data_IF_097050236997
#
_entry.id   IF_097050236997
#
_cell.length_a   1.000
_cell.length_b   1.000
_cell.length_c   1.000
_cell.angle_alpha   90.00
_cell.angle_beta   90.00
_cell.angle_gamma   90.00
#
_symmetry.space_group_name_H-M   'P 1'
#
loop_
_entity.id
_entity.type
_entity.pdbx_description
1 polymer ?
#
# COMPACT_ATOMS: atom_id res chain seq x y z
N UNK A 1 -2.57 -2.57 54.68
CA UNK A 1 -2.80 -2.03 53.62
C UNK A 1 -1.93 -1.58 52.35
N UNK A 2 -0.93 -1.70 52.13
CA UNK A 2 -0.15 -1.45 51.13
C UNK A 2 -0.71 -0.74 50.01
N UNK A 3 0.55 0.25 49.74
CA UNK A 3 -0.39 0.80 47.93
C UNK A 3 0.22 -0.25 46.80
N UNK A 4 -0.33 -0.09 46.02
CA UNK A 4 -0.34 -1.18 44.37
C UNK A 4 0.62 -0.59 43.87
N UNK A 5 1.70 -1.03 43.34
CA UNK A 5 2.78 -0.61 42.40
C UNK A 5 2.43 -0.31 41.06
N UNK A 6 1.84 1.38 40.41
CA UNK A 6 1.49 2.11 39.56
C UNK A 6 2.37 1.49 38.32
N UNK A 7 1.50 0.83 37.34
CA UNK A 7 2.19 0.51 36.00
C UNK A 7 2.76 1.90 35.16
N UNK A 8 3.51 2.62 35.15
CA UNK A 8 4.22 4.03 34.41
C UNK A 8 5.39 4.31 34.30
N UNK A 9 6.83 3.13 34.02
CA UNK A 9 7.73 3.15 34.44
C UNK A 9 8.17 2.66 32.64
N UNK A 10 7.57 1.51 32.01
CA UNK A 10 7.81 0.83 31.05
C UNK A 10 7.55 1.91 30.00
N UNK A 11 6.81 2.85 29.67
CA UNK A 11 6.29 3.00 28.47
C UNK A 11 7.31 4.59 28.14
N UNK A 12 8.05 5.07 28.67
CA UNK A 12 8.92 5.64 28.89
C UNK A 12 10.31 5.72 28.41
N UNK A 13 10.63 4.97 28.66
CA UNK A 13 12.10 4.04 27.77
C UNK A 13 12.14 3.32 26.70
N UNK A 14 10.89 2.78 25.82
CA UNK A 14 10.55 2.32 25.04
C UNK A 14 10.27 3.32 23.41
N UNK A 15 9.71 4.65 24.32
CA UNK A 15 9.43 5.13 23.39
C UNK A 15 10.92 6.16 22.83
N UNK A 16 11.79 5.90 23.22
CA UNK A 16 13.39 6.57 23.11
C UNK A 16 13.86 5.82 21.98
N UNK A 17 13.13 4.58 21.54
CA UNK A 17 14.32 3.48 20.46
C UNK A 17 14.12 4.00 18.87
N UNK A 18 12.21 4.86 18.96
CA UNK A 18 13.06 4.55 17.55
C UNK A 18 13.19 6.77 17.24
N UNK A 19 14.94 6.59 16.77
CA UNK A 19 14.76 8.09 15.99
C UNK A 19 15.30 8.31 14.67
N UNK A 20 15.05 8.37 13.51
CA UNK A 20 15.78 8.94 12.53
C UNK A 20 17.10 9.18 12.73
N UNK A 21 18.13 8.67 11.66
CA UNK A 21 19.52 9.51 11.87
C UNK A 21 19.75 9.78 10.49
N UNK A 22 18.72 10.09 9.12
CA UNK A 22 18.69 10.41 8.48
C UNK A 22 19.31 9.13 7.20
N UNK A 23 19.03 9.02 5.88
CA UNK A 23 19.51 8.13 4.79
C UNK A 23 20.90 8.13 4.72
N UNK A 24 21.28 9.14 4.61
CA UNK A 24 23.33 8.96 4.65
C UNK A 24 24.25 8.37 5.82
N UNK A 25 23.42 8.45 6.99
CA UNK A 25 24.03 7.92 8.24
C UNK A 25 23.22 6.52 8.83
N UNK A 26 22.31 6.08 7.83
CA UNK A 26 21.18 4.69 8.43
C UNK A 26 22.50 3.56 7.78
N UNK A 27 22.43 2.56 8.32
CA UNK A 27 23.14 1.24 7.97
C UNK A 27 21.33 0.34 8.31
N UNK A 28 21.21 -0.56 7.33
CA UNK A 28 20.54 -1.61 7.13
C UNK A 28 21.12 -2.64 7.57
N UNK A 29 20.36 -3.05 8.86
CA UNK A 29 20.53 -4.55 9.33
C UNK A 29 19.79 -5.35 9.29
N UNK A 30 19.55 -6.43 9.19
CA UNK A 30 18.44 -7.54 9.39
C UNK A 30 18.61 -8.68 10.22
N UNK A 31 18.36 -8.31 11.66
CA UNK A 31 18.45 -9.12 12.57
C UNK A 31 17.89 -10.37 12.86
N UNK A 32 16.94 -10.68 11.55
CA UNK A 32 15.97 -11.41 11.50
C UNK A 32 15.27 -11.90 13.15
N UNK A 33 14.60 -10.89 13.04
CA UNK A 33 13.51 -10.97 14.84
C UNK A 33 12.06 -11.27 13.94
N UNK A 34 11.91 -11.52 12.72
CA UNK A 34 10.40 -12.16 13.00
C UNK A 34 9.75 -13.02 14.16
N UNK A 35 8.79 -12.64 14.82
CA UNK A 35 7.78 -12.78 15.75
C UNK A 35 7.20 -14.90 15.25
N UNK A 36 6.87 -14.47 13.79
CA UNK A 36 6.42 -15.20 13.69
C UNK A 36 6.77 -15.20 11.64
N UNK A 37 6.55 -16.59 11.12
CA UNK A 37 6.85 -16.44 9.66
C UNK A 37 5.99 -15.67 8.72
N UNK A 38 6.41 -14.67 7.76
CA UNK A 38 5.65 -14.12 6.84
C UNK A 38 6.10 -14.35 5.58
N UNK A 39 4.91 -15.07 4.44
CA UNK A 39 5.17 -15.64 3.64
C UNK A 39 5.80 -14.48 2.54
N UNK A 40 4.28 -13.75 2.41
CA UNK A 40 4.28 -12.57 1.51
C UNK A 40 2.71 -11.76 1.38
N UNK A 41 2.87 -10.69 0.93
CA UNK A 41 1.75 -10.15 0.86
C UNK A 41 0.54 -11.35 0.32
N UNK A 42 -0.85 -10.36 0.60
CA UNK A 42 -1.66 -11.69 0.28
C UNK A 42 -2.83 -11.52 -0.49
N UNK A 43 -3.68 -10.29 0.39
CA UNK A 43 -4.38 -9.17 -0.75
C UNK A 43 -4.57 -8.28 -0.03
N UNK A 44 -4.95 -6.96 -0.29
CA UNK A 44 -5.35 -5.44 0.15
C UNK A 44 -6.94 -5.46 -0.17
N UNK A 45 -7.25 -5.42 1.02
CA UNK A 45 -8.68 -5.36 1.32
C UNK A 45 -9.36 -3.81 0.71
N UNK A 46 -10.15 -3.11 -0.27
CA UNK A 46 -10.96 -2.03 0.51
C UNK A 46 -12.01 -1.77 0.34
N UNK A 47 -12.67 -1.08 1.74
CA UNK A 47 -14.47 -0.81 1.72
C UNK A 47 -14.52 0.33 1.00
N UNK A 48 -15.42 0.49 0.59
CA UNK A 48 -16.26 1.13 -0.18
C UNK A 48 -17.60 1.36 -0.22
N UNK A 49 -18.47 2.55 -1.02
CA UNK A 49 -19.75 2.07 -0.89
C UNK A 49 -20.51 1.61 -1.88
N UNK A 50 -19.80 0.76 -2.70
CA UNK A 50 -20.39 0.01 -4.20
C UNK A 50 -19.11 -0.88 -4.68
N UNK A 51 -19.12 -1.88 -4.37
CA UNK A 51 -18.08 -2.90 -4.90
C UNK A 51 -17.98 -3.40 -6.16
N UNK A 52 -18.73 -3.12 -6.58
CA UNK A 52 -19.06 -3.64 -8.53
C UNK A 52 -18.54 -2.34 -8.98
N UNK A 53 -18.52 -1.29 -9.01
CA UNK A 53 -18.31 0.21 -9.47
C UNK A 53 -17.12 0.15 -9.17
N UNK A 54 -16.50 -0.05 -7.65
CA UNK A 54 -14.88 0.56 -7.50
C UNK A 54 -14.08 -0.86 -8.29
N UNK A 55 -14.46 -2.15 -8.00
CA UNK A 55 -13.91 -3.30 -9.10
C UNK A 55 -13.90 -3.46 -10.00
N UNK A 56 -14.80 -2.61 -10.86
CA UNK A 56 -14.88 -2.20 -12.26
C UNK A 56 -14.03 -1.74 -12.88
N UNK A 57 -13.97 -0.38 -12.28
CA UNK A 57 -13.07 0.74 -12.44
C UNK A 57 -11.48 -0.10 -12.17
N UNK A 58 -11.23 -0.07 -11.30
CA UNK A 58 -10.11 -1.25 -10.62
C UNK A 58 -9.83 -2.27 -12.02
N UNK A 59 -10.46 -2.77 -11.96
CA UNK A 59 -10.11 -3.87 -12.86
C UNK A 59 -9.58 -3.09 -14.26
N UNK A 60 -10.67 -2.09 -15.23
CA UNK A 60 -10.28 -1.87 -16.16
C UNK A 60 -9.06 -0.53 -16.31
N UNK A 61 -8.51 -0.41 -15.28
CA UNK A 61 -7.65 0.86 -15.10
C UNK A 61 -6.14 -0.35 -14.62
N UNK A 62 -6.46 -1.06 -14.31
CA UNK A 62 -4.64 -2.15 -13.89
C UNK A 62 -4.87 -3.00 -15.18
N UNK A 63 -5.65 -3.72 -15.75
CA UNK A 63 -5.84 -4.82 -16.40
C UNK A 63 -5.82 -6.25 -15.28
N UNK A 64 -6.63 -5.84 -14.57
CA UNK A 64 -6.54 -6.89 -13.45
C UNK A 64 -8.18 -7.56 -13.20
N UNK A 65 -8.27 -9.11 -13.92
CA UNK A 65 -9.58 -9.45 -13.77
C UNK A 65 -10.28 -9.66 -12.68
N UNK A 66 -11.19 -9.59 -12.36
CA UNK A 66 -12.23 -10.45 -11.70
C UNK A 66 -12.05 -11.77 -11.56
N UNK A 67 -11.45 -12.23 -10.50
CA UNK A 67 -11.25 -13.67 -9.88
C UNK A 67 -11.95 -14.25 -9.01
N UNK A 68 -12.67 -13.49 -8.63
CA UNK A 68 -13.61 -14.61 -7.32
C UNK A 68 -14.57 -13.19 -6.93
N UNK A 69 -15.49 -13.57 -6.15
CA UNK A 69 -16.87 -12.96 -5.94
C UNK A 69 -17.57 -13.81 -4.42
N UNK A 70 -18.28 -13.02 -3.52
CA UNK A 70 -18.68 -13.51 -2.44
C UNK A 70 -19.68 -12.10 -2.25
N UNK A 71 -21.05 -12.84 -3.03
CA UNK A 71 -22.38 -11.66 -2.99
C UNK A 71 -23.25 -12.43 -2.61
N UNK A 72 -24.96 -11.89 -3.17
CA UNK A 72 -26.11 -12.47 -3.08
C UNK A 72 -26.25 -13.57 -3.89
N UNK A 73 -25.20 -13.80 -4.95
CA UNK A 73 -25.91 -15.00 -5.92
C UNK A 73 -25.32 -16.34 -5.30
N UNK A 74 -23.62 -15.87 -4.25
CA UNK A 74 -22.81 -17.19 -3.63
C UNK A 74 -23.85 -17.32 -2.51
N UNK A 75 -24.28 -16.67 -1.90
CA UNK A 75 -25.02 -16.81 -0.64
C UNK A 75 -24.99 -16.07 0.26
N UNK A 76 -23.46 -14.99 0.00
CA UNK A 76 -23.46 -14.24 1.08
C UNK A 76 -24.63 -12.88 0.50
N UNK A 77 -25.24 -12.54 1.92
CA UNK A 77 -26.52 -11.66 2.39
C UNK A 77 -25.97 -10.70 3.14
N UNK A 78 -24.67 -10.70 3.63
CA UNK A 78 -23.54 -9.13 4.49
C UNK A 78 -23.14 -8.95 3.77
N UNK A 79 -22.78 -8.59 2.52
CA UNK A 79 -21.37 -7.91 1.67
C UNK A 79 -21.31 -8.61 0.28
N UNK A 80 -21.10 -7.71 -0.53
CA UNK A 80 -20.67 -7.72 -1.66
C UNK A 80 -19.27 -7.84 -1.95
N UNK A 81 -17.99 -9.08 -1.55
CA UNK A 81 -17.00 -8.88 -2.11
C UNK A 81 -16.74 -9.06 -3.72
N UNK A 82 -15.76 -8.63 -4.22
CA UNK A 82 -14.86 -8.49 -5.58
C UNK A 82 -13.34 -8.77 -5.17
N UNK A 83 -12.89 -9.77 -5.80
CA UNK A 83 -11.66 -9.59 -6.25
C UNK A 83 -11.25 -9.95 -7.53
N UNK A 84 -10.21 -8.76 -7.30
CA UNK A 84 -9.41 -8.68 -8.90
C UNK A 84 -7.94 -9.16 -8.69
N UNK A 85 -7.54 -9.85 -9.85
CA UNK A 85 -5.85 -10.94 -9.48
C UNK A 85 -5.71 -10.27 -10.75
N UNK A 86 -3.74 -10.30 -10.44
CA UNK A 86 -3.00 -10.11 -11.96
C UNK A 86 -1.76 -11.05 -11.06
N UNK A 87 -1.19 -12.09 -11.40
CA UNK A 87 -0.60 -12.60 -10.93
C UNK A 87 -0.60 -13.33 -9.58
N UNK A 88 0.27 -12.18 -8.64
CA UNK A 88 0.20 -12.62 -7.09
C UNK A 88 -0.51 -11.35 -7.04
N UNK A 89 -0.77 -10.71 -7.23
CA UNK A 89 -1.18 -9.17 -7.01
C UNK A 89 -2.95 -9.38 -6.84
N UNK A 90 -3.46 -9.35 -5.67
CA UNK A 90 -4.66 -9.49 -5.49
C UNK A 90 -5.81 -8.53 -4.86
N UNK A 91 -6.31 -7.50 -5.37
CA UNK A 91 -7.50 -6.85 -4.56
C UNK A 91 -9.11 -6.61 -4.67
N UNK A 92 -9.17 -6.88 -2.96
CA UNK A 92 -10.24 -7.42 -2.83
C UNK A 92 -11.94 -6.04 -2.35
N UNK A 93 -12.70 -5.49 -2.60
CA UNK A 93 -13.28 -4.67 -2.84
C UNK A 93 -14.58 -5.17 -2.18
N UNK A 94 -14.79 -4.38 -0.83
CA UNK A 94 -15.70 -5.06 -0.11
C UNK A 94 -17.09 -4.06 0.17
N UNK A 95 -17.93 -4.41 0.09
CA UNK A 95 -19.62 -2.98 0.24
C UNK A 95 -20.34 -3.73 1.21
N UNK A 96 -20.94 -3.13 1.90
CA UNK A 96 -21.96 -3.40 2.89
C UNK A 96 -23.57 -3.56 2.11
N UNK A 97 -24.23 -4.23 2.13
CA UNK A 97 -25.57 -4.59 1.93
C UNK A 97 -26.57 -3.47 2.51
N UNK A 98 -27.44 -2.69 2.19
CA UNK A 98 -28.02 -1.88 2.91
C UNK A 98 -28.72 -2.38 4.27
N UNK A 99 -29.81 -3.58 4.13
CA UNK A 99 -30.68 -4.23 5.19
C UNK A 99 -30.17 -5.61 5.63
N UNK A 100 -30.44 -6.15 6.89
CA UNK A 100 -30.97 -7.03 7.49
C UNK A 100 -29.54 -7.95 7.53
N UNK A 101 -28.21 -7.52 7.02
CA UNK A 101 -27.17 -8.23 6.84
C UNK A 101 -27.25 -9.49 7.79
N UNK A 102 -27.29 -10.82 7.55
CA UNK A 102 -27.13 -11.93 8.43
C UNK A 102 -25.17 -11.85 8.44
N UNK A 103 -25.18 -11.84 9.27
CA UNK A 103 -23.28 -11.94 9.66
C UNK A 103 -23.27 -13.42 9.53
N UNK A 104 -23.74 -14.12 9.54
CA UNK A 104 -23.52 -15.92 9.57
C UNK A 104 -23.41 -16.72 8.45
N UNK A 105 -23.76 -15.34 7.36
CA UNK A 105 -23.65 -15.81 5.81
C UNK A 105 -22.67 -15.16 5.34
N UNK A 106 -21.78 -14.12 5.91
CA UNK A 106 -20.45 -13.55 6.20
C UNK A 106 -19.24 -14.51 5.22
N UNK A 107 -19.00 -14.29 4.08
CA UNK A 107 -17.49 -14.90 3.60
C UNK A 107 -16.76 -14.68 4.76
N UNK A 108 -16.52 -13.39 5.10
CA UNK A 108 -15.65 -12.57 5.83
C UNK A 108 -15.94 -12.35 7.08
N UNK A 109 -15.49 -13.15 8.19
CA UNK A 109 -16.58 -13.51 8.95
C UNK A 109 -15.69 -12.23 10.11
N UNK A 110 -14.98 -11.46 10.33
CA UNK A 110 -14.27 -10.02 10.86
C UNK A 110 -15.24 -8.81 10.14
N UNK A 111 -16.09 -9.17 9.01
CA UNK A 111 -17.26 -7.88 8.31
C UNK A 111 -18.06 -7.61 9.68
N UNK A 112 -17.91 -6.50 9.77
CA UNK A 112 -19.38 -5.78 10.17
C UNK A 112 -19.81 -4.69 9.25
N UNK A 113 -21.37 -4.89 8.94
CA UNK A 113 -21.66 -3.89 8.26
C UNK A 113 -22.12 -2.44 8.38
N UNK A 114 -22.27 -2.22 9.96
CA UNK A 114 -22.35 -1.14 10.70
C UNK A 114 -20.66 -0.51 10.68
N UNK A 115 -19.91 -1.35 10.89
CA UNK A 115 -18.60 -0.36 10.78
C UNK A 115 -17.90 -0.15 9.23
N UNK A 116 -18.37 -1.11 8.19
CA UNK A 116 -17.80 -0.80 7.11
C UNK A 116 -18.95 0.29 6.26
N UNK A 117 -20.18 0.79 6.58
CA UNK A 117 -20.79 2.02 6.56
C UNK A 117 -20.31 3.20 7.16
N UNK A 118 -19.77 3.09 8.85
CA UNK A 118 -19.14 4.36 8.93
C UNK A 118 -17.76 5.00 8.28
N UNK A 119 -16.57 3.35 7.86
CA UNK A 119 -15.58 3.62 7.01
C UNK A 119 -15.75 4.12 5.77
N UNK A 120 -16.69 3.97 5.23
CA UNK A 120 -17.08 4.24 3.76
C UNK A 120 -17.79 5.86 4.01
N UNK A 121 -18.22 6.37 5.00
CA UNK A 121 -18.37 7.51 5.41
C UNK A 121 -17.14 8.32 5.78
N UNK A 122 -16.57 7.81 6.58
CA UNK A 122 -15.60 8.67 7.16
C UNK A 122 -13.81 8.76 6.17
N UNK A 123 -13.89 7.79 5.28
CA UNK A 123 -12.61 7.21 4.54
C UNK A 123 -12.75 7.46 2.97
N UNK A 124 -13.81 7.16 2.47
CA UNK A 124 -14.57 6.97 1.09
C UNK A 124 -14.38 5.64 0.71
N UNK A 125 -13.48 5.53 -0.85
CA UNK A 125 -12.36 4.58 -0.69
C UNK A 125 -11.17 4.47 -0.81
N UNK A 126 -10.70 3.31 0.20
CA UNK A 126 -10.14 3.06 0.94
C UNK A 126 -9.23 1.82 1.52
N UNK A 127 -8.81 1.76 2.03
CA UNK A 127 -7.65 0.15 2.80
C UNK A 127 -8.29 0.08 3.86
N UNK A 128 -9.13 -0.99 4.10
CA UNK A 128 -9.44 -1.64 5.28
C UNK A 128 -8.39 -2.46 6.12
N UNK A 129 -7.80 -3.33 5.08
CA UNK A 129 -6.89 -4.37 5.26
C UNK A 129 -5.93 -4.58 4.46
N UNK A 130 -4.58 -4.98 5.01
CA UNK A 130 -3.43 -5.19 4.61
C UNK A 130 -3.16 -6.92 5.34
N UNK A 131 -3.05 -7.61 4.11
CA UNK A 131 -3.32 -9.11 4.22
C UNK A 131 -2.40 -9.82 4.04
N UNK A 132 -1.36 -10.02 5.14
CA UNK A 132 -0.55 -11.44 4.85
C UNK A 132 -0.73 -12.46 4.72
N UNK A 133 0.23 -13.24 3.83
CA UNK A 133 -0.02 -14.41 4.06
C UNK A 133 1.44 -15.49 4.76
N UNK A 134 0.92 -15.63 6.11
CA UNK A 134 2.09 -16.08 6.77
C UNK A 134 1.69 -17.96 7.05
N UNK A 135 2.77 -18.47 7.90
CA UNK A 135 2.85 -20.07 7.90
C UNK A 135 1.81 -20.40 9.19
N UNK A 136 0.69 -19.86 9.72
CA UNK A 136 -0.19 -19.91 10.76
C UNK A 136 -0.04 -18.91 11.18
N UNK A 137 -1.91 -18.27 10.87
CA UNK A 137 -2.24 -17.47 11.41
C UNK A 137 -2.78 -17.09 13.00
N UNK A 138 -3.06 -18.24 13.44
CA UNK A 138 -3.51 -18.38 15.01
C UNK A 138 -2.54 -18.08 15.86
N UNK A 139 -1.21 -18.57 15.24
CA UNK A 139 0.47 -18.56 15.93
C UNK A 139 0.71 -16.90 15.86
N UNK A 140 0.69 -16.46 14.36
CA UNK A 140 0.99 -14.83 14.20
C UNK A 140 0.56 -14.42 14.95
N UNK A 141 -1.31 -14.06 15.40
CA UNK A 141 -2.02 -13.54 16.39
C UNK A 141 -1.60 -13.85 17.73
N UNK A 142 -1.46 -14.80 18.30
CA UNK A 142 -0.84 -15.07 19.66
C UNK A 142 0.37 -14.27 20.00
N UNK A 143 1.68 -14.70 19.15
CA UNK A 143 2.47 -13.86 19.23
C UNK A 143 2.51 -12.71 19.05
N UNK A 144 1.96 -11.85 18.15
CA UNK A 144 1.93 -10.63 17.72
C UNK A 144 0.86 -9.80 19.15
N UNK A 145 -0.19 -10.43 19.58
CA UNK A 145 -1.11 -9.93 20.95
C UNK A 145 -0.03 -10.48 22.27
N UNK A 146 0.82 -11.12 22.00
CA UNK A 146 1.97 -11.35 23.50
C UNK A 146 2.67 -10.47 23.23
N UNK A 147 2.99 -9.71 22.24
CA UNK A 147 3.80 -8.48 21.85
C UNK A 147 3.42 -7.27 22.01
N UNK A 148 1.93 -7.00 22.91
CA UNK A 148 1.54 -5.66 22.68
C UNK A 148 0.60 -5.16 21.41
N UNK A 149 0.36 -5.83 20.32
CA UNK A 149 -0.69 -5.84 19.66
C UNK A 149 -2.23 -5.73 20.09
N UNK A 150 -3.29 -4.86 19.52
CA UNK A 150 -4.52 -4.73 19.82
C UNK A 150 -5.14 -5.64 18.69
N UNK A 151 -5.96 -6.60 19.64
CA UNK A 151 -7.01 -7.42 19.07
C UNK A 151 -7.75 -6.59 18.12
N UNK A 152 -7.89 -6.81 16.73
CA UNK A 152 -9.35 -6.66 16.45
C UNK A 152 -10.60 -7.77 16.00
N UNK A 153 -10.18 -8.64 15.75
CA UNK A 153 -11.01 -10.22 15.56
C UNK A 153 -9.40 -11.55 15.64
N UNK A 154 -10.18 -12.23 16.32
CA UNK A 154 -9.10 -13.60 16.71
C UNK A 154 -9.24 -14.28 15.86
N UNK A 155 -8.30 -15.63 16.09
CA UNK A 155 -8.08 -16.29 14.86
C UNK A 155 -9.39 -17.50 14.77
N UNK A 156 -9.74 -17.66 13.68
CA UNK A 156 -11.07 -18.18 13.32
C UNK A 156 -10.78 -19.75 11.79
N UNK A 157 -10.76 -20.61 12.30
CA UNK A 157 -10.76 -21.95 10.90
C UNK A 157 -12.01 -21.17 9.91
N UNK A 158 -11.50 -20.69 8.46
CA UNK A 158 -12.71 -20.68 7.99
C UNK A 158 -13.08 -21.96 6.93
N UNK A 159 -12.63 -23.35 7.29
CA UNK A 159 -12.69 -24.78 6.51
C UNK A 159 -11.71 -24.93 5.60
N UNK A 160 -11.44 -26.25 5.58
CA UNK A 160 -10.54 -26.72 4.27
C UNK A 160 -8.73 -25.94 4.62
N UNK A 161 -8.74 -25.97 5.93
CA UNK A 161 -7.49 -25.38 6.28
C UNK A 161 -7.29 -24.29 6.33
N UNK A 162 -8.35 -23.29 5.97
CA UNK A 162 -7.56 -22.05 6.01
C UNK A 162 -8.49 -21.25 7.12
N UNK A 163 -7.27 -20.08 7.96
CA UNK A 163 -7.20 -19.78 8.93
C UNK A 163 -7.14 -18.14 8.69
N UNK A 164 -8.21 -17.37 9.34
CA UNK A 164 -7.95 -15.47 9.49
C UNK A 164 -7.95 -15.40 10.45
N UNK A 165 -7.06 -13.90 11.20
CA UNK A 165 -7.38 -13.58 12.20
C UNK A 165 -6.85 -12.10 11.92
N UNK A 166 -7.00 -11.24 12.82
CA UNK A 166 -6.50 -9.56 12.94
C UNK A 166 -6.09 -8.45 14.07
N UNK A 167 -5.09 -8.25 13.44
CA UNK A 167 -5.09 -7.28 14.60
C UNK A 167 -5.01 -5.49 13.88
N UNK A 168 -4.80 -5.01 15.15
CA UNK A 168 -5.05 -2.85 14.44
C UNK A 168 -3.58 -3.13 14.50
N UNK A 169 -3.77 -1.91 13.19
CA UNK A 169 -2.29 -1.83 12.67
C UNK A 169 -2.21 0.13 12.87
N UNK A 170 -3.09 0.56 12.28
CA UNK A 170 -2.98 1.90 12.52
C UNK A 170 -4.40 2.77 12.07
N UNK A 171 -5.38 3.78 13.14
CA UNK A 171 -6.39 4.10 12.42
C UNK A 171 -7.84 3.15 12.40
N UNK A 172 -8.42 3.26 11.44
CA UNK A 172 -9.07 2.00 11.11
C UNK A 172 -8.81 0.84 10.16
N UNK A 173 -7.61 0.67 9.57
CA UNK A 173 -7.04 -0.31 9.68
C UNK A 173 -6.44 -1.49 9.80
N UNK A 174 -6.46 -2.74 9.63
CA UNK A 174 -5.97 -3.54 10.31
C UNK A 174 -4.76 -4.55 9.52
N UNK A 175 -4.39 -5.53 10.45
CA UNK A 175 -3.10 -6.17 9.81
C UNK A 175 -4.22 -7.79 10.06
N UNK A 176 -4.20 -8.31 8.63
CA UNK A 176 -4.48 -9.60 8.59
C UNK A 176 -3.88 -10.83 7.99
N UNK A 177 -3.73 -11.52 9.06
CA UNK A 177 -2.99 -12.79 8.99
C UNK A 177 -3.74 -13.91 8.23
N UNK A 178 -3.82 -14.53 7.31
CA UNK A 178 -4.16 -15.74 6.16
C UNK A 178 -3.23 -16.98 6.01
N UNK A 179 -3.70 -17.59 6.87
CA UNK A 179 -2.77 -19.03 6.05
C UNK A 179 -3.58 -20.24 5.94
N UNK A 180 -2.73 -20.95 5.04
CA UNK A 180 -3.56 -22.29 4.32
C UNK A 180 -2.59 -22.91 4.23
N UNK A 181 -2.80 -24.56 4.16
CA UNK A 181 -1.78 -25.49 3.41
C UNK A 181 -1.51 -25.25 2.12
N UNK A 182 -0.21 -25.49 1.96
CA UNK A 182 0.49 -25.92 0.35
C UNK A 182 -0.27 -26.94 -0.67
N UNK A 183 -0.78 -26.37 -1.69
CA UNK A 183 -1.35 -27.19 -2.57
C UNK A 183 -2.98 -26.79 -2.44
N UNK A 184 -3.50 -25.92 -1.02
CA UNK A 184 -4.52 -25.34 -1.42
C UNK A 184 -4.80 -24.41 -2.90
N UNK A 185 -3.85 -24.16 -3.70
CA UNK A 185 -4.05 -23.45 -4.71
C UNK A 185 -4.78 -23.93 -5.86
N UNK A 186 -6.05 -24.73 -5.90
CA UNK A 186 -7.12 -24.73 -6.51
C UNK A 186 -8.58 -23.99 -6.00
N UNK A 187 -8.33 -23.61 -4.38
CA UNK A 187 -9.48 -22.23 -4.39
C UNK A 187 -9.38 -20.91 -4.64
N UNK A 188 -10.59 -20.15 -5.13
CA UNK A 188 -10.44 -19.15 -5.74
C UNK A 188 -9.61 -18.14 -5.30
N UNK A 189 -10.30 -18.06 -3.85
CA UNK A 189 -9.71 -17.18 -3.07
C UNK A 189 -9.66 -17.47 -1.58
N UNK A 190 -10.79 -17.46 -0.57
CA UNK A 190 -10.74 -17.83 0.89
C UNK A 190 -11.91 -18.73 0.30
N UNK A 191 -12.16 -19.69 1.39
CA UNK A 191 -14.06 -20.48 1.80
C UNK A 191 -14.87 -19.02 1.66
N UNK A 192 -16.30 -19.74 0.89
CA UNK A 192 -17.06 -18.56 0.96
C UNK A 192 -17.25 -17.77 -0.34
N UNK A 193 -15.65 -18.07 -1.59
CA UNK A 193 -15.52 -17.40 -2.80
C UNK A 193 -15.60 -18.19 -3.54
N UNK A 194 -16.65 -17.82 -4.75
CA UNK A 194 -16.70 -18.62 -6.26
C UNK A 194 -15.93 -18.33 -7.03
N UNK A 195 -15.22 -18.70 -7.99
CA UNK A 195 -14.30 -18.21 -8.81
C UNK A 195 -15.13 -17.39 -10.40
N UNK A 196 -14.65 -16.47 -10.87
CA UNK A 196 -15.47 -16.33 -11.92
C UNK A 196 -14.36 -16.57 -13.16
N UNK A 197 -14.49 -17.01 -14.46
CA UNK A 197 -14.35 -17.04 -15.32
C UNK A 197 -13.95 -15.86 -16.17
N UNK A 198 -12.91 -15.05 -16.77
CA UNK A 198 -13.42 -14.08 -17.12
C UNK A 198 -12.68 -14.19 -18.58
N UNK A 199 -12.88 -15.14 -19.64
CA UNK A 199 -12.77 -14.91 -20.91
C UNK A 199 -12.02 -13.28 -21.89
N UNK A 200 -10.73 -13.48 -22.26
CA UNK A 200 -10.59 -12.31 -22.64
C UNK A 200 -10.35 -11.12 -22.51
N UNK A 201 -10.15 -11.50 -20.63
CA UNK A 201 -9.37 -10.20 -20.03
C UNK A 201 -7.94 -9.93 -20.26
N UNK A 202 -7.60 -8.84 -20.54
CA UNK A 202 -6.81 -7.48 -21.16
C UNK A 202 -5.71 -7.90 -19.65
N UNK A 203 -4.32 -8.95 -19.77
CA UNK A 203 -3.00 -8.24 -18.80
C UNK A 203 -2.41 -7.63 -18.94
N UNK A 204 -1.97 -6.46 -18.26
CA UNK A 204 -1.08 -5.13 -18.52
C UNK A 204 0.49 -5.79 -18.05
N UNK A 205 0.16 -7.08 -17.16
CA UNK A 205 1.77 -7.25 -16.73
C UNK A 205 1.93 -6.74 -15.75
N UNK A 206 1.12 -6.45 -14.58
CA UNK A 206 1.21 -6.42 -13.00
C UNK A 206 1.26 -7.33 -12.37
N UNK A 207 1.89 -8.06 -11.17
CA UNK A 207 2.85 -9.25 -11.10
C UNK A 207 2.56 -9.16 -9.63
N UNK A 208 2.78 -7.96 -8.86
CA UNK A 208 2.83 -8.23 -7.37
C UNK A 208 2.55 -7.07 -6.47
N UNK A 209 2.82 -7.00 -5.32
CA UNK A 209 2.69 -5.72 -4.56
C UNK A 209 4.19 -5.62 -4.11
N UNK A 210 4.81 -4.86 -4.24
CA UNK A 210 5.93 -4.30 -4.24
C UNK A 210 6.33 -3.68 -2.85
N UNK A 211 5.47 -2.62 -2.62
CA UNK A 211 5.15 -2.27 -0.76
C UNK A 211 3.82 -1.34 -0.51
N UNK A 212 3.67 -0.89 0.14
CA UNK A 212 2.18 -0.47 0.68
C UNK A 212 2.62 0.47 1.98
N UNK A 213 1.94 1.67 1.51
CA UNK A 213 3.12 3.17 2.21
C UNK A 213 1.24 3.62 3.11
N UNK A 214 1.90 4.15 4.20
CA UNK A 214 1.12 4.49 5.46
C UNK A 214 1.32 6.05 5.77
N UNK A 215 0.22 6.72 5.92
CA UNK A 215 0.73 8.05 6.61
C UNK A 215 -0.03 7.99 8.02
N UNK A 216 0.45 8.39 9.09
CA UNK A 216 0.22 7.91 10.34
C UNK A 216 0.44 9.70 10.47
N UNK A 217 0.15 10.48 12.23
CA UNK A 217 0.85 11.42 12.78
C UNK A 217 1.12 11.76 13.43
N UNK A 218 2.55 10.56 13.62
CA UNK A 218 3.00 10.81 14.94
C UNK A 218 3.82 9.25 14.51
N UNK A 219 5.49 9.52 14.01
CA UNK A 219 5.95 7.89 13.36
C UNK A 219 6.64 7.29 13.90
N UNK A 220 7.20 8.29 15.32
CA UNK A 220 7.88 6.81 16.12
C UNK A 220 7.61 5.95 17.15
N UNK A 221 5.74 6.29 17.43
CA UNK A 221 4.92 5.57 18.14
C UNK A 221 4.17 4.83 17.31
N UNK A 222 3.90 4.97 16.14
CA UNK A 222 3.50 4.17 15.15
C UNK A 222 4.34 3.26 14.62
N UNK A 223 5.95 3.18 14.71
CA UNK A 223 6.75 2.25 14.16
C UNK A 223 7.18 1.45 15.25
N UNK A 224 7.42 1.91 16.96
CA UNK A 224 7.60 1.25 17.57
C UNK A 224 6.46 0.14 17.87
N UNK A 225 5.06 0.53 17.92
CA UNK A 225 3.84 -0.38 18.11
C UNK A 225 3.91 -1.84 16.35
N UNK A 226 4.25 -1.13 15.59
CA UNK A 226 4.15 -2.02 14.58
C UNK A 226 5.43 -3.28 14.32
N UNK A 227 6.89 -2.74 14.41
CA UNK A 227 8.08 -3.73 14.87
C UNK A 227 7.93 -4.16 16.20
N UNK A 228 7.35 -3.70 16.93
CA UNK A 228 7.13 -4.51 18.85
C UNK A 228 6.21 -5.57 18.16
N UNK A 229 5.12 -5.79 17.55
CA UNK A 229 4.51 -6.84 17.32
C UNK A 229 4.70 -7.68 16.23
N UNK A 230 5.24 -7.57 15.05
CA UNK A 230 5.78 -8.09 14.12
C UNK A 230 7.33 -8.58 14.34
N UNK A 231 8.19 -7.84 15.02
CA UNK A 231 9.44 -8.30 14.95
C UNK A 231 10.29 -7.62 13.69
N UNK A 232 9.45 -7.16 12.55
CA UNK A 232 10.09 -6.49 11.68
C UNK A 232 11.44 -5.16 12.11
N UNK A 233 12.09 -5.34 11.08
CA UNK A 233 13.62 -3.72 11.06
C UNK A 233 13.13 -3.42 10.41
N UNK A 234 14.06 -2.15 10.65
CA UNK A 234 14.03 -1.25 9.85
C UNK A 234 14.89 -1.25 8.53
N UNK A 235 14.40 -1.25 7.33
CA UNK A 235 14.82 -1.15 6.14
C UNK A 235 15.68 -0.25 5.51
N UNK A 236 14.51 1.02 5.30
CA UNK A 236 15.07 2.16 5.24
C UNK A 236 14.53 3.44 6.05
N UNK A 237 15.18 4.48 5.78
CA UNK A 237 14.55 5.64 6.55
C UNK A 237 15.11 7.51 5.05
N UNK A 238 14.05 7.92 5.59
CA UNK A 238 14.36 9.20 5.14
C UNK A 238 13.50 10.16 5.99
N UNK A 239 14.17 11.40 5.71
CA UNK A 239 14.52 12.84 6.70
C UNK A 239 13.62 13.90 6.34
N UNK A 240 13.14 14.69 5.95
CA UNK A 240 13.05 16.06 5.64
C UNK A 240 14.43 16.34 4.54
N UNK A 241 15.28 16.26 5.60
CA UNK A 241 16.79 16.98 4.99
C UNK A 241 16.67 15.98 3.55
N UNK A 242 17.04 14.33 3.65
CA UNK A 242 17.10 14.00 2.27
C UNK A 242 15.79 13.97 1.16
N UNK A 243 14.96 14.12 1.47
CA UNK A 243 13.48 13.99 0.74
C UNK A 243 12.53 15.42 0.44
N UNK A 244 12.48 16.35 1.37
CA UNK A 244 12.27 17.54 1.58
C UNK A 244 12.11 18.02 0.31
N UNK A 245 11.23 19.51 -0.25
CA UNK A 245 11.38 20.50 -0.78
C UNK A 245 11.48 21.88 0.04
N UNK A 246 11.86 22.82 -0.73
CA UNK A 246 11.81 24.20 -0.01
C UNK A 246 10.38 24.31 0.25
N UNK A 247 9.87 23.97 0.25
CA UNK A 247 7.90 24.34 0.49
C UNK A 247 7.46 23.69 1.88
N UNK A 248 7.90 21.82 1.08
CA UNK A 248 7.05 20.83 2.22
C UNK A 248 7.97 19.45 2.27
N UNK A 249 8.04 18.49 3.60
CA UNK A 249 8.74 17.58 3.83
C UNK A 249 7.96 16.71 4.28
N UNK A 250 8.34 15.34 4.96
CA UNK A 250 8.46 14.19 5.29
C UNK A 250 9.22 13.81 5.65
N UNK A 251 9.15 12.77 7.01
CA UNK A 251 9.76 11.51 7.58
C UNK A 251 9.64 10.45 7.28
N UNK A 252 10.05 8.75 6.60
CA UNK A 252 9.53 7.96 6.23
C UNK A 252 10.21 6.92 6.97
N UNK A 253 9.91 5.59 7.55
CA UNK A 253 10.57 4.78 8.21
C UNK A 253 10.24 3.17 7.35
N UNK A 254 10.91 2.79 6.81
CA UNK A 254 10.37 1.60 5.97
C UNK A 254 10.58 0.23 6.71
N UNK A 255 9.53 -0.18 7.38
CA UNK A 255 9.80 -1.74 7.91
C UNK A 255 9.82 -2.87 6.98
N UNK A 256 10.72 -3.82 7.26
CA UNK A 256 10.24 -5.23 6.19
C UNK A 256 10.53 -6.44 7.46
N UNK A 257 10.03 -7.44 7.29
CA UNK A 257 9.94 -8.67 7.24
C UNK A 257 11.14 -9.63 7.24
N UNK A 258 12.16 -10.47 7.72
CA UNK A 258 12.99 -11.43 7.79
C UNK A 258 13.47 -11.61 5.97
N UNK A 259 12.56 -11.86 5.29
CA UNK A 259 12.79 -11.68 3.96
C UNK A 259 13.23 -11.00 2.78
N UNK A 260 12.62 -9.98 3.87
CA UNK A 260 12.71 -8.59 2.97
C UNK A 260 11.41 -8.38 2.04
N UNK A 261 10.81 -9.53 1.58
CA UNK A 261 9.57 -9.41 0.63
C UNK A 261 8.05 -8.85 0.76
N UNK A 262 8.57 -8.33 1.87
CA UNK A 262 7.08 -7.66 2.38
C UNK A 262 7.67 -6.21 3.31
N UNK A 263 7.70 -5.31 2.56
CA UNK A 263 7.70 -3.63 2.57
C UNK A 263 6.84 -3.14 3.47
N UNK A 264 6.73 -2.18 3.83
CA UNK A 264 5.57 -1.50 4.96
C UNK A 264 6.36 -0.12 5.33
N UNK A 265 6.57 0.87 4.47
CA UNK A 265 6.60 1.97 4.72
C UNK A 265 5.82 3.32 5.55
N UNK A 266 5.74 3.80 6.63
CA UNK A 266 5.10 4.65 7.56
C UNK A 266 5.76 5.86 7.23
N UNK A 267 4.72 7.21 7.21
CA UNK A 267 5.21 8.71 6.69
C UNK A 267 4.88 8.76 8.08
N UNK A 268 5.20 10.26 8.38
CA UNK A 268 4.49 11.84 8.63
C UNK A 268 4.95 12.90 8.61
N UNK A 269 3.86 14.04 8.82
CA UNK A 269 4.03 14.87 8.50
C UNK A 269 5.11 15.63 8.99
N UNK A 270 5.86 16.58 8.07
CA UNK A 270 6.76 17.72 8.74
C UNK A 270 5.62 19.11 9.15
N UNK A 271 6.19 19.70 10.03
CA UNK A 271 5.06 21.17 10.04
C UNK A 271 6.41 21.94 10.49
N UNK A 272 5.92 23.26 9.70
CA UNK A 272 6.47 24.61 10.35
C UNK A 272 7.16 24.98 8.46
N UNK A 273 6.81 24.54 7.89
CA UNK A 273 6.97 24.52 5.88
C UNK A 273 6.65 25.20 5.62
N UNK A 274 6.80 26.19 4.41
CA UNK A 274 5.86 26.68 3.49
C UNK A 274 4.61 26.92 3.62
N UNK A 275 4.81 25.41 3.38
CA UNK A 275 3.27 24.67 2.54
C UNK A 275 3.05 23.82 3.82
N UNK A 276 1.74 23.54 3.60
CA UNK A 276 1.24 22.23 4.74
C UNK A 276 2.31 21.01 4.24
N UNK A 277 2.23 20.14 4.91
CA UNK A 277 2.74 18.89 4.58
C UNK A 277 1.67 18.03 3.71
N UNK A 278 1.64 17.85 2.59
CA UNK A 278 1.24 17.31 1.77
C UNK A 278 0.54 15.26 2.29
N UNK A 279 1.40 15.13 4.15
CA UNK A 279 1.08 13.74 4.36
C UNK A 279 -0.20 14.45 5.49
N UNK A 280 -0.14 15.40 5.93
CA UNK A 280 -0.99 16.37 6.82
C UNK A 280 -2.25 16.62 6.02
N UNK A 281 -2.00 17.32 4.82
CA UNK A 281 -3.26 16.91 3.75
C UNK A 281 -3.84 15.43 3.43
N UNK A 282 -3.41 14.65 3.54
CA UNK A 282 -3.78 13.35 3.30
C UNK A 282 -4.41 12.77 4.64
N UNK A 283 -4.03 13.43 6.08
CA UNK A 283 -4.81 12.70 7.35
C UNK A 283 -6.14 13.75 7.49
N UNK A 284 -5.97 14.65 7.05
CA UNK A 284 -7.39 15.17 7.36
C UNK A 284 -8.45 14.97 6.56
N UNK A 285 -8.12 14.68 4.66
CA UNK A 285 -9.06 14.50 3.75
C UNK A 285 -9.69 12.80 4.14
N UNK A 286 -8.40 12.05 4.51
CA UNK A 286 -8.77 10.79 4.62
C UNK A 286 -9.42 10.44 6.31
N UNK A 287 -9.41 11.52 7.27
CA UNK A 287 -10.11 11.30 8.15
C UNK A 287 -9.10 10.79 9.45
N UNK A 288 -7.86 10.69 9.23
CA UNK A 288 -6.97 10.00 10.26
C UNK A 288 -5.99 9.41 9.44
N UNK A 289 -5.50 8.30 10.20
CA UNK A 289 -4.11 7.60 10.05
C UNK A 289 -4.72 6.18 8.37
N UNK A 290 -4.12 6.17 7.45
CA UNK A 290 -4.25 5.23 6.68
C UNK A 290 -3.33 4.67 5.38
N UNK A 291 -3.58 4.10 4.68
CA UNK A 291 -2.44 3.80 3.56
C UNK A 291 -2.91 5.07 2.07
N UNK A 292 -1.20 5.71 2.22
CA UNK A 292 -1.46 6.77 1.30
C UNK A 292 -1.35 6.17 -0.61
N UNK A 293 -0.06 5.05 -0.39
CA UNK A 293 -0.26 4.36 -1.71
C UNK A 293 0.07 2.84 -1.50
N UNK A 294 -0.38 2.61 -2.80
CA UNK A 294 -0.08 1.11 -2.93
C UNK A 294 1.02 0.71 -4.43
N UNK A 295 2.26 0.18 -4.11
CA UNK A 295 3.05 0.09 -4.95
C UNK A 295 3.30 -1.54 -5.58
N UNK A 296 2.63 -1.46 -7.28
CA UNK A 296 2.56 -2.18 -8.11
C UNK A 296 3.54 -2.89 -8.64
N UNK A 297 4.23 -3.93 -8.82
CA UNK A 297 5.00 -4.40 -9.15
C UNK A 297 4.63 -4.38 -10.98
N UNK A 298 5.58 -4.48 -12.09
CA UNK A 298 5.46 -5.04 -13.36
C UNK A 298 7.22 -5.35 -13.91
N UNK A 299 6.94 -6.52 -14.71
CA UNK A 299 8.44 -7.12 -15.20
C UNK A 299 8.15 -6.21 -16.40
N UNK A 300 7.52 -5.47 -17.09
CA UNK A 300 7.41 -4.45 -18.18
C UNK A 300 6.44 -2.84 -17.63
N UNK A 301 7.52 -1.98 -17.29
CA UNK A 301 6.14 -1.16 -17.08
C UNK A 301 6.20 -0.36 -17.88
N UNK A 302 6.99 -0.25 -18.91
CA UNK A 302 6.71 0.88 -20.29
C UNK A 302 5.52 0.42 -21.19
N UNK A 303 5.20 -1.26 -21.14
CA UNK A 303 4.24 -1.25 -21.86
C UNK A 303 2.79 -1.69 -20.72
N UNK A 304 3.09 -1.87 -19.59
CA UNK A 304 1.88 -1.85 -18.78
C UNK A 304 1.52 -0.44 -18.88
N UNK A 305 2.35 0.53 -18.86
CA UNK A 305 1.98 1.97 -19.01
C UNK A 305 1.22 2.48 -19.95
N UNK A 306 1.42 2.13 -21.57
CA UNK A 306 0.82 3.00 -22.49
C UNK A 306 -0.53 1.77 -22.45
N UNK A 307 -0.98 0.50 -21.92
CA UNK A 307 -2.24 0.05 -21.35
C UNK A 307 -3.15 1.18 -20.63
N UNK A 308 -2.30 1.54 -19.56
CA UNK A 308 -2.93 2.31 -18.56
C UNK A 308 -3.47 3.71 -19.24
N UNK A 309 -2.34 4.02 -19.69
CA UNK A 309 -2.23 5.48 -19.55
C UNK A 309 -3.12 5.55 -21.26
N UNK A 310 -3.71 4.75 -22.01
CA UNK A 310 -4.61 4.83 -23.08
C UNK A 310 -6.34 4.70 -22.58
N UNK A 311 -6.06 4.31 -21.39
CA UNK A 311 -7.26 3.92 -20.82
C UNK A 311 -8.06 5.26 -20.07
N UNK A 312 -6.83 6.27 -19.19
CA UNK A 312 -7.17 7.31 -18.49
C UNK A 312 -8.21 8.29 -18.62
N UNK A 313 -8.50 8.76 -20.35
CA UNK A 313 -9.43 9.19 -20.54
C UNK A 313 -10.28 8.56 -20.65
N UNK A 314 -10.66 7.09 -20.74
CA UNK A 314 -12.37 6.39 -20.79
C UNK A 314 -12.29 5.93 -19.49
N UNK A 315 -12.13 6.58 -17.97
CA UNK A 315 -12.73 5.91 -17.03
C UNK A 315 -10.83 5.84 -16.15
N UNK A 316 -10.03 5.23 -16.32
CA UNK A 316 -8.77 4.47 -16.06
C UNK A 316 -8.19 5.59 -14.93
N UNK A 317 -7.45 4.98 -14.69
CA UNK A 317 -6.59 5.98 -13.66
C UNK A 317 -5.49 7.63 -14.26
N UNK A 318 -5.95 8.69 -14.19
CA UNK A 318 -4.51 9.69 -15.04
C UNK A 318 -3.58 9.56 -14.09
N UNK A 319 -2.10 10.00 -14.23
CA UNK A 319 -1.25 9.59 -13.63
C UNK A 319 -0.67 11.28 -13.53
N UNK A 320 -0.04 11.11 -12.55
CA UNK A 320 0.58 12.76 -11.72
C UNK A 320 1.42 13.45 -13.08
N UNK A 321 1.56 14.40 -13.59
CA UNK A 321 2.50 15.37 -14.24
C UNK A 321 4.00 14.89 -14.61
N UNK A 322 4.71 14.63 -15.89
CA UNK A 322 5.90 14.26 -16.22
C UNK A 322 7.15 15.08 -15.70
N UNK A 323 8.00 14.53 -15.37
CA UNK A 323 8.85 15.69 -14.75
C UNK A 323 9.12 16.39 -16.06
N UNK A 324 10.02 17.92 -16.33
CA UNK A 324 10.59 18.15 -16.90
C UNK A 324 11.73 17.70 -18.00
N UNK A 325 11.71 18.44 -19.29
CA UNK A 325 12.61 17.25 -20.20
C UNK A 325 14.54 17.23 -19.42
N UNK A 326 14.37 18.50 -19.02
CA UNK A 326 15.59 18.41 -18.65
C UNK A 326 16.42 17.43 -17.51
N UNK A 327 15.03 16.76 -16.72
CA UNK A 327 15.22 15.56 -15.93
C UNK A 327 16.12 14.25 -16.75
N UNK A 328 15.30 14.05 -17.42
CA UNK A 328 16.07 12.74 -18.36
C UNK A 328 17.81 12.96 -19.20
N UNK A 329 17.86 14.11 -19.07
CA UNK A 329 19.36 14.23 -19.04
C UNK A 329 20.13 14.07 -17.79
N UNK A 330 19.68 14.11 -16.41
CA UNK A 330 20.00 13.02 -15.95
C UNK A 330 19.87 11.82 -15.46
N UNK A 331 19.26 11.24 -16.46
CA UNK A 331 19.18 9.54 -16.06
C UNK A 331 19.76 9.00 -17.18
N UNK A 332 20.09 9.64 -18.27
CA UNK A 332 21.17 9.35 -18.97
C UNK A 332 22.64 9.12 -18.81
N UNK A 333 22.91 10.36 -17.50
CA UNK A 333 24.17 9.50 -16.34
C UNK A 333 24.01 9.12 -15.88
N UNK A 334 22.98 8.62 -14.87
CA UNK A 334 22.75 7.43 -13.93
C UNK A 334 22.32 6.04 -14.62
N UNK A 335 21.82 5.79 -15.28
CA UNK A 335 21.26 4.78 -15.53
C UNK A 335 21.24 4.09 -17.48
N UNK A 336 22.04 5.29 -18.04
CA UNK A 336 22.63 4.78 -19.72
C UNK A 336 23.47 3.51 -19.75
N UNK A 337 23.95 2.84 -18.68
CA UNK A 337 24.72 1.54 -18.62
C UNK A 337 23.75 0.55 -18.40
N UNK A 338 22.20 0.61 -18.10
CA UNK A 338 21.35 -0.62 -18.02
C UNK A 338 20.32 0.01 -19.13
N UNK A 339 19.30 0.99 -19.13
CA UNK A 339 18.74 1.49 -20.33
C UNK A 339 19.04 2.22 -21.26
N UNK A 340 18.74 1.65 -22.71
CA UNK A 340 19.02 1.80 -23.50
C UNK A 340 18.29 3.43 -24.18
N UNK A 341 19.08 3.86 -24.71
CA UNK A 341 18.39 5.57 -25.07
C UNK A 341 17.33 5.18 -25.76
N UNK A 342 16.59 4.11 -26.24
CA UNK A 342 15.34 3.87 -26.63
C UNK A 342 14.42 4.06 -25.28
N UNK A 343 14.79 3.32 -24.67
CA UNK A 343 14.04 3.18 -23.39
C UNK A 343 14.40 4.20 -22.22
N UNK A 344 15.32 5.13 -22.21
CA UNK A 344 15.14 6.36 -22.12
C UNK A 344 14.09 7.20 -22.59
N UNK A 345 13.98 7.31 -24.00
CA UNK A 345 13.13 8.12 -24.34
C UNK A 345 11.86 7.81 -24.40
N UNK A 346 11.44 6.48 -23.98
CA UNK A 346 10.28 6.11 -23.78
C UNK A 346 9.44 6.29 -22.40
N UNK A 347 11.20 6.22 -21.38
CA UNK A 347 10.57 6.64 -19.99
C UNK A 347 10.23 8.50 -19.77
N UNK A 348 10.66 9.36 -20.71
CA UNK A 348 10.30 10.70 -21.66
C UNK A 348 8.88 10.79 -21.75
N UNK A 349 8.80 9.53 -22.76
CA UNK A 349 7.18 10.31 -23.17
C UNK A 349 5.85 9.39 -22.46
N UNK A 350 6.52 8.61 -21.54
CA UNK A 350 5.51 7.97 -20.00
C UNK A 350 5.22 8.69 -19.24
N UNK A 351 6.60 9.59 -19.26
CA UNK A 351 6.58 10.43 -17.64
C UNK A 351 7.19 9.73 -16.91
N UNK A 352 8.04 8.50 -17.34
CA UNK A 352 8.64 7.14 -15.69
C UNK A 352 9.84 8.00 -15.28
N UNK A 353 9.81 7.88 -14.11
CA UNK A 353 11.20 8.74 -13.19
C UNK A 353 11.76 7.42 -13.03
N UNK A 354 12.98 7.73 -12.94
CA UNK A 354 13.70 6.47 -12.73
C UNK A 354 15.08 7.20 -11.67
N UNK A 355 15.39 5.78 -10.69
CA UNK A 355 16.42 6.20 -9.97
C UNK A 355 17.29 5.01 -9.30
N UNK A 356 18.31 5.22 -9.17
CA UNK A 356 19.55 4.43 -8.93
C UNK A 356 20.29 4.21 -7.91
N UNK A 357 20.47 3.27 -7.11
CA UNK A 357 20.75 2.98 -5.57
C UNK A 357 22.48 2.23 -5.82
N UNK A 358 22.77 1.86 -5.05
CA UNK A 358 24.39 0.69 -5.75
C UNK A 358 23.93 -0.51 -6.57
N UNK A 359 22.79 -0.90 -5.43
CA UNK A 359 22.07 -1.93 -5.98
C UNK A 359 21.41 -2.57 -7.23
N UNK A 360 20.68 -1.67 -7.89
CA UNK A 360 20.15 -1.59 -9.22
C UNK A 360 19.44 -0.21 -9.80
N UNK A 361 18.56 -0.25 -10.36
CA UNK A 361 17.55 0.49 -11.32
C UNK A 361 15.99 0.22 -10.81
N UNK A 362 15.59 1.61 -10.67
CA UNK A 362 14.18 1.31 -10.36
C UNK A 362 13.21 2.30 -11.55
N UNK A 363 12.34 1.98 -12.21
CA UNK A 363 11.70 2.95 -12.78
C UNK A 363 10.05 3.29 -12.33
N UNK A 364 9.48 4.12 -11.69
CA UNK A 364 8.33 4.61 -11.15
C UNK A 364 7.40 5.96 -11.38
N UNK A 365 6.32 5.81 -11.74
CA UNK A 365 5.21 6.61 -12.01
C UNK A 365 3.98 6.42 -11.05
N UNK A 366 3.52 7.72 -10.29
CA UNK A 366 2.33 7.80 -9.22
C UNK A 366 1.13 8.15 -10.29
N UNK A 367 -0.22 7.64 -9.78
CA UNK A 367 -1.00 8.04 -10.27
C UNK A 367 -1.64 9.13 -9.72
N UNK A 368 -2.34 9.95 -10.23
CA UNK A 368 -3.12 10.75 -9.36
C UNK A 368 -4.37 10.38 -8.16
N UNK A 369 -4.83 10.44 -7.20
CA UNK A 369 -5.52 10.19 -6.50
C UNK A 369 -6.81 9.27 -7.19
N UNK A 370 -6.94 8.01 -6.86
CA UNK A 370 -7.63 7.14 -7.63
C UNK A 370 -9.40 7.35 -7.03
N UNK A 371 -9.60 7.62 -5.78
CA UNK A 371 -10.80 8.01 -5.65
C UNK A 371 -11.13 9.83 -5.74
N UNK A 372 -12.54 9.72 -5.20
CA UNK A 372 -13.20 11.68 -4.95
C UNK A 372 -12.25 12.04 -4.35
N UNK A 373 -11.70 12.16 -2.55
CA UNK A 373 -10.62 12.35 -2.23
C UNK A 373 -8.91 12.45 -2.48
N UNK A 374 -8.25 13.63 -2.20
CA UNK A 374 -6.91 13.73 -2.45
C UNK A 374 -5.90 12.62 -1.34
N UNK A 375 -6.90 11.12 -1.66
CA UNK A 375 -5.63 10.34 -0.57
C UNK A 375 -4.96 9.16 -0.97
N UNK A 376 -6.17 8.04 -1.19
CA UNK A 376 -5.15 6.76 -2.21
C UNK A 376 -4.60 6.65 -3.37
N UNK A 377 -3.44 6.80 -3.76
CA UNK A 377 -2.97 6.55 -5.05
C UNK A 377 -2.38 5.60 -5.31
N UNK A 378 -1.66 5.16 -6.31
CA UNK A 378 -1.15 3.99 -6.94
C UNK A 378 0.32 4.43 -7.45
N UNK A 379 1.57 3.51 -7.33
CA UNK A 379 2.89 3.27 -7.91
C UNK A 379 2.30 2.62 -8.48
N UNK A 380 3.32 2.78 -10.00
CA UNK A 380 3.76 0.91 -11.11
C UNK A 380 5.27 1.27 -11.13
N UNK A 381 5.78 0.19 -10.60
CA UNK A 381 7.23 -0.05 -10.16
C UNK A 381 8.17 -1.14 -11.51
N UNK A 382 9.06 -0.84 -11.78
CA UNK A 382 9.49 -1.69 -12.36
C UNK A 382 11.34 -1.80 -11.19
N UNK A 383 11.59 -2.62 -10.89
CA UNK A 383 12.80 -2.94 -10.37
C UNK A 383 13.80 -4.08 -11.08
N UNK A 384 15.10 -3.59 -11.41
CA UNK A 384 15.99 -3.87 -12.82
C UNK A 384 17.56 -4.16 -11.88
N UNK A 385 17.88 -5.68 -11.64
CA UNK A 385 18.93 -5.99 -11.01
C UNK A 385 18.60 -6.78 -9.48
N UNK A 386 20.02 -6.81 -8.72
CA UNK A 386 19.68 -7.50 -7.22
C UNK A 386 19.03 -9.30 -7.70
N UNK A 387 19.75 -10.02 -8.58
CA UNK A 387 19.26 -11.32 -9.06
C UNK A 387 19.79 -12.43 -7.92
N UNK A 388 19.35 -12.85 -7.17
CA UNK A 388 19.87 -13.89 -6.31
C UNK A 388 18.97 -15.02 -6.41
N UNK A 389 19.63 -16.37 -5.88
CA UNK A 389 19.15 -17.71 -5.60
C UNK A 389 18.86 -18.22 -4.80
N UNK A 390 18.01 -18.69 -4.67
CA UNK A 390 17.38 -19.39 -2.79
C UNK A 390 18.16 -20.67 -3.08
N UNK A 391 17.38 -21.59 -1.98
CA UNK A 391 18.61 -22.65 -1.64
C UNK A 391 18.29 -23.85 -2.54
N UNK A 392 17.06 -23.26 -3.73
CA UNK A 392 16.74 -24.43 -4.41
C UNK A 392 17.64 -24.21 -5.62
N UNK A 393 18.29 -23.15 -5.50
CA UNK A 393 18.85 -22.61 -7.24
C UNK A 393 17.53 -21.42 -8.29
N UNK A 394 16.90 -21.47 -7.23
CA UNK A 394 15.61 -20.34 -7.84
C UNK A 394 15.69 -19.10 -7.94
N UNK A 395 15.70 -18.73 -9.13
CA UNK A 395 16.18 -16.91 -9.16
C UNK A 395 15.00 -15.85 -8.94
N UNK A 396 15.51 -15.30 -7.88
CA UNK A 396 14.58 -14.33 -7.09
C UNK A 396 15.42 -12.83 -7.08
N UNK A 397 13.79 -11.98 -7.48
CA UNK A 397 14.65 -10.42 -7.12
C UNK A 397 14.92 -10.22 -5.66
N UNK A 398 15.74 -9.59 -5.06
CA UNK A 398 15.31 -9.05 -3.70
C UNK A 398 14.81 -7.98 -3.57
N UNK A 399 13.91 -7.71 -2.09
CA UNK A 399 13.28 -6.83 -2.38
C UNK A 399 14.08 -5.56 -2.10
N UNK A 400 13.10 -4.41 -2.55
CA UNK A 400 13.82 -3.14 -2.47
C UNK A 400 14.82 -2.58 -2.70
N UNK A 401 14.85 -3.70 -4.22
CA UNK A 401 16.36 -3.33 -5.49
C UNK A 401 16.18 -2.32 -5.97
N UNK A 402 16.69 -1.14 -5.82
CA UNK A 402 16.84 0.05 -6.35
C UNK A 402 16.66 1.33 -5.55
N UNK A 403 16.21 0.87 -4.34
CA UNK A 403 16.01 1.59 -3.32
C UNK A 403 13.96 1.75 -3.34
N UNK A 404 13.81 3.42 -3.02
CA UNK A 404 12.68 3.63 -3.14
C UNK A 404 12.42 5.18 -3.09
N UNK A 405 13.39 5.31 -4.50
CA UNK A 405 13.37 6.39 -5.80
C UNK A 405 13.68 7.38 -4.53
N UNK A 406 14.65 7.62 -3.85
CA UNK A 406 15.13 8.76 -3.01
C UNK A 406 15.62 9.75 -3.98
N UNK A 407 16.23 9.58 -5.07
CA UNK A 407 16.47 10.40 -6.61
C UNK A 407 15.42 11.54 -6.57
N UNK A 408 14.02 10.86 -6.83
CA UNK A 408 12.65 10.97 -7.46
C UNK A 408 11.64 11.72 -6.42
N UNK A 409 11.99 11.90 -5.09
CA UNK A 409 11.42 12.61 -4.31
C UNK A 409 11.02 13.45 -4.37
N UNK A 410 12.07 14.36 -5.27
CA UNK A 410 11.76 16.06 -5.45
C UNK A 410 10.93 16.30 -6.37
N UNK A 411 11.12 15.37 -7.15
CA UNK A 411 9.78 15.29 -8.38
C UNK A 411 8.60 14.78 -8.39
N UNK A 412 8.43 13.99 -7.32
CA UNK A 412 7.14 13.82 -6.75
C UNK A 412 6.77 14.67 -5.66
N UNK A 413 6.93 15.45 -5.08
CA UNK A 413 6.59 16.38 -3.99
C UNK A 413 6.31 17.38 -5.08
N UNK A 414 7.21 17.98 -5.97
CA UNK A 414 6.91 18.56 -6.70
C UNK A 414 5.65 18.59 -7.69
N UNK A 415 5.63 17.44 -8.48
CA UNK A 415 4.08 16.92 -9.13
C UNK A 415 2.71 16.99 -8.08
N UNK A 416 2.80 16.80 -6.86
CA UNK A 416 1.82 16.93 -5.86
C UNK A 416 1.63 18.18 -6.02
N UNK A 417 2.71 18.87 -5.30
CA UNK A 417 2.52 20.57 -4.73
C UNK A 417 1.63 21.20 -5.91
N UNK A 418 2.22 20.95 -7.42
CA UNK A 418 2.09 21.64 -8.68
C UNK A 418 0.37 21.10 -8.83
N UNK A 419 -0.04 19.90 -8.62
CA UNK A 419 -1.21 19.12 -9.00
C UNK A 419 -2.47 19.93 -7.52
N UNK A 420 -1.90 20.04 -6.40
CA UNK A 420 -1.93 21.00 -5.52
C UNK A 420 -2.57 22.38 -6.16
N UNK A 421 -1.73 23.01 -6.27
CA UNK A 421 -2.25 24.32 -7.01
C UNK A 421 -2.92 24.85 -7.51
N UNK A 422 -3.13 23.84 -8.79
CA UNK A 422 -4.00 23.27 -9.88
C UNK A 422 -5.65 23.50 -9.21
N UNK A 423 -5.47 22.64 -8.33
CA UNK A 423 -6.35 22.60 -7.54
C UNK A 423 -7.58 23.51 -7.10
N UNK A 424 -6.20 24.53 -5.86
CA UNK A 424 -6.36 25.52 -5.25
C UNK A 424 -6.81 26.92 -6.12
N UNK A 425 -6.72 27.13 -7.16
CA UNK A 425 -6.51 27.95 -8.06
C UNK A 425 -8.13 28.21 -9.26
N UNK A 426 -8.76 26.58 -9.34
CA UNK A 426 -10.01 25.86 -9.90
C UNK A 426 -10.59 26.32 -8.56
N UNK A 427 -10.53 25.93 -7.45
CA UNK A 427 -11.77 26.44 -6.50
C UNK A 427 -11.95 28.00 -6.26
N UNK A 428 -10.45 29.00 -6.32
CA UNK A 428 -10.80 30.31 -6.14
C UNK A 428 -11.21 30.96 -7.41
N UNK A 429 -11.11 30.30 -8.22
CA UNK A 429 -11.95 30.58 -9.78
C UNK A 429 -13.51 30.89 -9.31
N UNK A 430 -13.70 29.42 -9.40
CA UNK A 430 -15.04 29.10 -9.02
C UNK A 430 -15.77 29.65 -7.76
N UNK A 431 -15.37 30.15 -6.74
CA UNK A 431 -15.72 30.96 -5.79
C UNK A 431 -15.87 32.00 -5.95
N UNK A 432 -15.15 33.14 -6.64
CA UNK A 432 -15.04 34.03 -7.26
C UNK A 432 -16.51 34.59 -8.81
N UNK A 433 -16.35 33.28 -9.50
CA UNK A 433 -17.71 33.70 -10.36
C UNK A 433 -19.29 33.07 -9.58
N UNK A 434 -19.00 32.69 -8.16
CA UNK A 434 -20.06 32.35 -7.54
C UNK A 434 -20.24 33.55 -6.45
N UNK A 435 -19.53 34.87 -6.25
CA UNK A 435 -19.63 36.17 -5.63
C UNK A 435 -20.35 36.89 -6.65
N UNK A 436 -19.61 36.83 -8.00
CA UNK A 436 -20.00 37.96 -9.07
C UNK A 436 -21.40 37.46 -9.75
N UNK A 437 -22.56 36.36 -9.49
CA UNK A 437 -23.74 36.34 -9.55
C UNK A 437 -24.85 36.60 -8.92
#
# INVERSE_FOLDING_TARGET
MGPTPTATAASAAEQAAFRLVGHRRFVRFNPRSDRFLTLAFHHVELWCADAASAAGRFSFALGAPLAARSDLSTGNSAHASLLLRSGSLSFLFTAPYAHGADAATAALPSFSAAAARRFAADHGLAVRAVALRVADAEDAFRASVAAGARPAFGPVDLGRGFRLAEVELYGDVVLRYVSYPDGAAGEPFLPGFEGVASPGAVDYGLSRFDHIVSNVPELAPAAAYFAGFTGFHEFAEFTTEDVGTTESGLNSLVLANNSENVLLPLNEPVHGTKRRSQIQTFLDHHGGPGVQHIALASDDVLRTLREMQARSAMGGFEFMPPPPSDYYDGVRRRAGDVLTEAQIKECQELGVLVDRDDQGVLLQIFTKPVGDRPTLFLEIIQRIGCMEKDEKGQEYQKGGCGGFGKGNFSQLFKSIEDYEKSLEAKQAAAAATAQGS
#
